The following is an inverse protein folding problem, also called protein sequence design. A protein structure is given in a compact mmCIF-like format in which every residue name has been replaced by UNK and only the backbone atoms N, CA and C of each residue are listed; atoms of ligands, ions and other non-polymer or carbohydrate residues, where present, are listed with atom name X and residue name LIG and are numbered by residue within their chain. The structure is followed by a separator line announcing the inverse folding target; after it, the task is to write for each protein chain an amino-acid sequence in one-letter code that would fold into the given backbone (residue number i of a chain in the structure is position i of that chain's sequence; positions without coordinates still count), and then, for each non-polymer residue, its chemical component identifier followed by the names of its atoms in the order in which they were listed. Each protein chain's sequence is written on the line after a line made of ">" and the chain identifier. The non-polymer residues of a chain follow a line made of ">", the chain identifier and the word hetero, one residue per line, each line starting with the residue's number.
data_IF_111149366671
#
_entry.id   IF_111149366671
#
_cell.length_a   1.000
_cell.length_b   1.000
_cell.length_c   1.000
_cell.angle_alpha   90.00
_cell.angle_beta   90.00
_cell.angle_gamma   90.00
#
_symmetry.space_group_name_H-M   'P 1'
#
loop_
_entity.id
_entity.type
_entity.pdbx_description
1 polymer ?
#
# COMPACT_ATOMS: atom_id res chain seq x y z
N UNK A 1 -7.33 25.90 29.04
CA UNK A 1 -8.11 27.26 28.12
C UNK A 1 -7.91 26.14 26.19
N UNK A 2 -9.30 26.79 25.61
CA UNK A 2 -9.38 25.88 24.52
C UNK A 2 -8.14 26.82 23.85
N UNK A 3 -7.47 25.87 22.40
CA UNK A 3 -6.40 26.25 21.40
C UNK A 3 -7.49 27.75 20.44
N UNK A 4 -6.84 28.70 20.35
CA UNK A 4 -6.97 29.85 19.20
C UNK A 4 -7.42 29.40 17.71
N UNK A 5 -7.63 29.77 17.08
CA UNK A 5 -7.58 29.38 15.61
C UNK A 5 -6.38 29.72 15.08
N UNK A 6 -5.47 30.94 15.47
CA UNK A 6 -4.20 30.85 15.14
C UNK A 6 -3.28 30.07 15.38
N UNK A 7 -3.22 29.42 16.61
CA UNK A 7 -2.38 28.37 17.15
C UNK A 7 -3.26 26.80 16.66
N UNK A 8 -3.86 26.74 16.02
CA UNK A 8 -4.44 25.30 15.62
C UNK A 8 -3.84 25.66 14.12
N UNK A 9 -3.93 26.80 13.41
CA UNK A 9 -3.27 27.04 12.06
C UNK A 9 -2.18 27.01 12.00
N UNK A 10 -1.33 27.42 13.15
CA UNK A 10 0.47 27.33 12.87
C UNK A 10 0.76 25.67 13.03
N UNK A 11 -0.24 25.18 13.89
CA UNK A 11 0.38 23.70 14.30
C UNK A 11 0.13 22.92 13.38
N UNK A 12 -1.15 23.19 12.31
CA UNK A 12 -1.85 22.52 10.97
C UNK A 12 -0.22 22.80 10.31
N UNK A 13 0.42 23.95 10.36
CA UNK A 13 1.31 24.32 8.97
C UNK A 13 2.77 23.82 9.41
N UNK A 14 2.90 23.34 10.63
CA UNK A 14 3.99 22.76 11.33
C UNK A 14 3.98 21.36 11.33
N UNK A 15 2.73 20.56 10.98
CA UNK A 15 2.75 19.05 10.84
C UNK A 15 2.74 19.07 9.78
N UNK A 16 1.64 19.72 8.45
CA UNK A 16 2.17 20.00 7.26
C UNK A 16 3.69 20.22 6.48
N UNK A 17 4.57 20.81 7.49
CA UNK A 17 5.74 20.87 7.02
C UNK A 17 6.47 19.67 7.77
N UNK A 18 6.28 19.06 8.56
CA UNK A 18 6.78 17.92 9.04
C UNK A 18 7.08 17.11 8.23
N UNK A 19 4.97 16.66 7.77
CA UNK A 19 4.97 15.58 6.54
C UNK A 19 6.24 15.47 5.61
N UNK A 20 5.98 17.04 5.19
CA UNK A 20 6.76 17.08 3.76
C UNK A 20 8.24 17.45 3.60
N UNK A 21 8.99 16.84 4.92
CA UNK A 21 10.24 16.72 5.32
C UNK A 21 10.98 15.64 5.20
N UNK A 22 11.93 15.52 4.18
CA UNK A 22 13.11 14.25 3.77
C UNK A 22 13.12 13.51 5.09
N UNK A 23 13.06 14.22 6.49
CA UNK A 23 12.98 13.13 7.58
C UNK A 23 11.75 11.85 7.42
N UNK A 24 11.04 12.32 7.21
CA UNK A 24 9.26 11.83 7.25
C UNK A 24 9.18 10.58 6.30
N UNK A 25 10.29 10.39 5.13
CA UNK A 25 10.19 9.22 4.22
C UNK A 25 10.13 8.18 4.66
N UNK A 26 11.43 7.82 5.99
CA UNK A 26 11.59 6.10 6.05
C UNK A 26 9.64 5.71 6.44
N UNK A 27 9.21 6.74 7.71
CA UNK A 27 7.68 6.55 7.88
C UNK A 27 6.75 6.73 7.44
N UNK A 28 7.23 7.18 6.20
CA UNK A 28 5.77 7.31 4.89
C UNK A 28 5.58 6.32 4.40
N UNK A 29 6.93 5.70 3.84
CA UNK A 29 7.19 4.37 3.28
C UNK A 29 6.51 2.66 4.13
N UNK A 30 6.91 3.02 4.91
CA UNK A 30 6.25 1.95 6.15
C UNK A 30 4.80 2.45 6.33
N UNK A 31 4.26 3.71 6.38
CA UNK A 31 2.34 3.26 6.42
C UNK A 31 2.19 3.35 5.02
N UNK A 32 3.02 3.36 3.86
CA UNK A 32 2.64 2.85 2.32
C UNK A 32 2.67 1.40 2.17
N UNK A 33 4.10 0.58 3.21
CA UNK A 33 3.41 -0.68 2.92
C UNK A 33 2.87 -1.69 3.88
N UNK A 34 2.23 -1.10 5.05
CA UNK A 34 1.43 -1.45 5.65
C UNK A 34 -0.06 -1.34 4.92
N UNK A 35 -0.55 -0.37 4.69
CA UNK A 35 -1.58 -0.10 3.74
C UNK A 35 -1.98 -1.05 2.35
N UNK A 36 -0.67 -1.15 1.84
CA UNK A 36 -0.28 -1.97 0.45
C UNK A 36 -0.96 -3.54 0.85
N UNK A 37 -0.17 -4.20 2.00
CA UNK A 37 -0.35 -5.20 2.81
C UNK A 37 -1.52 -5.39 2.87
N UNK A 38 -2.50 -4.34 3.70
CA UNK A 38 -4.03 -4.37 3.61
C UNK A 38 -5.16 -4.89 2.68
N UNK A 39 -4.37 -4.09 1.28
CA UNK A 39 -5.03 -3.89 0.21
C UNK A 39 -4.94 -5.20 -0.38
N UNK A 40 -3.82 -5.88 -0.21
CA UNK A 40 -3.43 -7.29 -0.85
C UNK A 40 -4.40 -8.29 0.30
N UNK A 41 -4.65 -8.16 1.63
CA UNK A 41 -5.33 -9.39 2.27
C UNK A 41 -6.97 -9.12 1.92
N UNK A 42 -7.40 -7.32 1.70
CA UNK A 42 -8.63 -7.19 1.65
C UNK A 42 -9.02 -8.15 0.64
N UNK A 43 -8.06 -8.14 -0.41
CA UNK A 43 -8.39 -8.89 -2.10
C UNK A 43 -8.05 -10.39 -1.50
N UNK A 44 -7.15 -11.27 -0.95
CA UNK A 44 -7.06 -12.07 -0.47
C UNK A 44 -8.31 -13.15 -0.09
N UNK A 45 -8.86 -11.39 0.92
CA UNK A 45 -10.41 -12.26 1.49
C UNK A 45 -11.72 -12.34 0.56
N UNK A 46 -11.78 -12.02 -0.86
CA UNK A 46 -12.74 -11.44 -1.20
C UNK A 46 -12.92 -13.42 -1.77
N UNK A 47 -13.68 -13.97 -1.99
CA UNK A 47 -14.35 -14.84 -2.94
C UNK A 47 -13.45 -15.13 -4.32
N UNK A 48 -12.52 -15.90 -4.98
CA UNK A 48 -12.55 -16.07 -6.04
C UNK A 48 -14.05 -16.03 -6.82
N UNK A 49 -13.32 -15.91 -8.35
CA UNK A 49 -14.56 -15.84 -9.62
C UNK A 49 -15.30 -17.42 -9.35
N UNK A 50 -14.51 -18.42 -8.71
CA UNK A 50 -15.11 -19.76 -8.76
C UNK A 50 -15.98 -19.75 -7.79
N UNK A 51 -16.12 -19.31 -6.91
CA UNK A 51 -16.88 -19.18 -5.10
C UNK A 51 -15.79 -19.69 -4.28
N UNK A 52 -14.42 -20.39 -4.70
CA UNK A 52 -13.77 -20.70 -3.53
C UNK A 52 -12.94 -19.45 -2.72
N UNK A 53 -12.40 -19.61 -1.48
CA UNK A 53 -11.58 -18.43 -0.58
C UNK A 53 -10.30 -18.92 -0.99
N UNK A 54 -9.49 -17.66 -1.39
CA UNK A 54 -8.37 -17.64 -1.58
C UNK A 54 -7.84 -18.31 -0.28
N UNK A 55 -8.01 -17.72 0.61
CA UNK A 55 -7.22 -18.52 2.60
C UNK A 55 -7.48 -20.14 2.26
N UNK A 56 -8.65 -21.02 1.37
CA UNK A 56 -8.45 -22.08 1.31
C UNK A 56 -7.42 -22.81 0.67
N UNK A 57 -7.03 -21.80 -0.78
CA UNK A 57 -6.32 -22.25 -1.38
C UNK A 57 -4.92 -22.59 -1.28
N UNK A 58 -4.97 -21.16 -1.00
CA UNK A 58 -2.87 -21.04 0.04
C UNK A 58 -3.07 -21.30 0.82
N UNK A 59 -3.33 -21.68 1.94
CA UNK A 59 -3.95 -22.11 3.20
C UNK A 59 -3.29 -20.43 4.59
N UNK A 60 -3.73 -19.74 4.00
CA UNK A 60 -3.43 -18.66 4.95
C UNK A 60 -4.74 -17.93 5.18
N UNK A 61 -4.53 -17.83 6.71
CA UNK A 61 -5.94 -17.61 7.52
C UNK A 61 -6.34 -16.54 7.93
N UNK A 62 -4.77 -15.51 8.24
CA UNK A 62 -4.83 -14.09 8.69
C UNK A 62 -4.03 -13.67 8.34
N UNK A 63 -3.70 -11.99 8.61
CA UNK A 63 -3.33 -11.15 8.05
C UNK A 63 -2.07 -10.82 8.78
N UNK A 64 -1.73 -11.56 9.91
CA UNK A 64 -0.33 -11.74 10.53
C UNK A 64 0.12 -12.78 10.01
N UNK A 65 -0.35 -14.03 9.53
CA UNK A 65 0.29 -14.79 8.76
C UNK A 65 0.62 -14.67 7.39
N UNK A 66 -0.28 -13.71 6.87
CA UNK A 66 -0.11 -13.40 5.26
C UNK A 66 0.74 -12.55 5.13
N UNK A 67 1.37 -11.34 6.37
CA UNK A 67 2.54 -10.45 6.79
C UNK A 67 3.64 -10.94 7.09
N UNK A 68 3.39 -11.93 7.45
CA UNK A 68 5.09 -12.79 7.91
C UNK A 68 5.64 -14.16 6.59
N UNK A 69 4.53 -14.37 5.72
CA UNK A 69 4.81 -14.80 4.19
C UNK A 69 5.33 -13.66 3.71
N UNK A 70 4.29 -12.66 3.10
CA UNK A 70 4.88 -11.86 2.55
C UNK A 70 6.25 -11.14 2.57
N UNK A 71 6.95 -10.70 4.33
CA UNK A 71 8.12 -10.77 4.83
C UNK A 71 9.13 -11.63 4.46
N UNK A 72 9.06 -12.81 4.88
CA UNK A 72 9.69 -14.07 5.02
C UNK A 72 10.69 -13.93 3.33
N UNK A 73 10.19 -13.36 2.42
CA UNK A 73 11.31 -12.69 1.33
C UNK A 73 10.42 -11.64 0.62
N UNK A 74 11.63 -10.36 0.39
CA UNK A 74 11.31 -9.24 -0.30
C UNK A 74 10.70 -9.03 -1.32
N UNK A 75 11.33 -10.21 -2.46
CA UNK A 75 10.53 -10.49 -3.92
C UNK A 75 9.07 -10.89 -3.44
N UNK A 76 8.54 -11.73 -2.90
CA UNK A 76 7.53 -11.82 -2.33
C UNK A 76 6.29 -10.54 -2.44
N UNK A 77 6.49 -9.87 -2.03
CA UNK A 77 5.23 -8.32 -1.21
C UNK A 77 5.66 -7.71 -2.78
N UNK A 78 6.98 -7.73 -3.41
CA UNK A 78 6.87 -6.83 -4.74
C UNK A 78 6.15 -7.56 -6.01
N UNK A 79 6.12 -8.82 -6.12
CA UNK A 79 5.85 -10.33 -6.71
C UNK A 79 4.30 -9.93 -6.58
N UNK A 80 4.23 -9.75 -5.59
CA UNK A 80 2.53 -9.60 -5.06
C UNK A 80 2.00 -8.65 -5.80
N UNK A 81 2.73 -7.49 -5.34
CA UNK A 81 2.12 -6.15 -6.22
C UNK A 81 1.73 -5.86 -7.06
N UNK A 82 2.76 -6.88 -7.96
CA UNK A 82 2.87 -6.37 -9.43
C UNK A 82 1.99 -7.52 -10.15
N UNK A 83 1.60 -8.75 -9.24
CA UNK A 83 0.59 -9.47 -9.96
C UNK A 83 -0.89 -8.60 -10.57
N UNK A 84 -1.15 -7.39 -9.88
CA UNK A 84 -1.94 -6.68 -10.01
C UNK A 84 -2.12 -5.78 -11.78
N UNK A 85 -0.41 -5.98 -12.37
CA UNK A 85 -0.41 -4.99 -13.69
C UNK A 85 -0.63 -5.73 -15.01
N UNK A 86 -1.31 -4.86 -15.48
CA UNK A 86 -1.19 -3.56 -16.13
C UNK A 86 -2.40 -2.60 -15.39
N UNK A 87 -3.34 -3.32 -14.83
CA UNK A 87 -5.14 -2.72 -14.96
C UNK A 87 -5.57 -2.47 -13.38
N UNK A 88 -4.94 -3.59 -12.95
CA UNK A 88 -5.21 -3.46 -11.40
C UNK A 88 -6.43 -4.22 -10.90
N UNK A 89 -6.94 -4.70 -11.80
CA UNK A 89 -7.92 -5.58 -12.24
C UNK A 89 -8.59 -6.60 -10.80
N UNK A 90 -9.75 -6.38 -10.05
CA UNK A 90 -10.35 -6.63 -8.80
C UNK A 90 -10.48 -5.86 -7.69
N UNK A 91 -9.17 -4.80 -7.76
CA UNK A 91 -8.94 -3.87 -6.72
C UNK A 91 -9.74 -2.76 -6.57
N UNK A 92 -10.42 -2.16 -5.23
CA UNK A 92 -11.02 -0.65 -5.37
C UNK A 92 -9.91 0.09 -5.73
N UNK A 93 -10.12 1.14 -6.01
CA UNK A 93 -9.59 2.37 -6.38
C UNK A 93 -8.43 2.82 -5.12
N UNK A 94 -8.63 2.87 -3.92
CA UNK A 94 -8.30 2.91 -3.08
C UNK A 94 -7.08 2.25 -2.94
N UNK A 95 -7.18 0.16 -3.18
CA UNK A 95 -6.61 -0.44 -3.19
C UNK A 95 -5.31 -0.03 -3.89
N UNK A 96 -5.86 -0.21 -5.51
CA UNK A 96 -4.95 -0.05 -6.38
C UNK A 96 -3.86 0.87 -6.24
N UNK A 97 -4.49 2.20 -5.71
CA UNK A 97 -3.53 3.40 -5.30
C UNK A 97 -2.19 3.36 -3.73
N UNK A 98 -2.81 2.30 -3.18
CA UNK A 98 -1.63 1.76 -1.96
C UNK A 98 -0.39 0.95 -2.63
N UNK A 99 -1.37 -0.14 -3.52
CA UNK A 99 -0.21 -1.31 -4.57
C UNK A 99 0.21 -0.53 -5.09
N UNK A 100 -0.07 0.56 -5.98
CA UNK A 100 0.86 1.14 -7.11
C UNK A 100 1.79 2.01 -6.30
N UNK A 101 1.81 2.43 -5.15
CA UNK A 101 2.66 3.63 -4.45
C UNK A 101 3.81 2.42 -4.01
N UNK A 102 3.90 1.00 -3.75
CA UNK A 102 5.06 -0.12 -3.49
C UNK A 102 5.52 -0.16 -4.25
N UNK A 103 5.16 -0.03 -5.89
CA UNK A 103 5.42 -0.24 -7.38
C UNK A 103 6.42 0.95 -7.71
N UNK A 104 5.72 2.10 -7.16
CA UNK A 104 6.78 3.58 -7.50
C UNK A 104 7.20 3.31 -6.68
N UNK A 105 7.77 3.44 -5.70
CA UNK A 105 8.40 3.20 -4.56
C UNK A 105 9.80 2.23 -4.74
N UNK A 106 9.52 0.99 -5.44
CA UNK A 106 10.46 -0.19 -5.81
C UNK A 106 11.17 0.51 -6.97
N UNK A 107 10.40 1.11 -8.16
CA UNK A 107 11.08 1.56 -9.61
C UNK A 107 12.02 2.58 -9.39
N UNK A 108 11.79 3.59 -8.18
CA UNK A 108 12.18 4.49 -7.98
C UNK A 108 13.55 4.65 -7.59
N UNK A 109 13.85 3.71 -6.40
CA UNK A 109 14.74 2.72 -5.45
C UNK A 109 15.87 1.86 -6.99
N UNK A 110 15.30 1.48 -7.94
CA UNK A 110 15.98 0.51 -9.09
C UNK A 110 16.65 -0.73 -8.22
N UNK A 111 15.13 -0.87 -7.13
CA UNK A 111 15.08 -2.39 -6.71
C UNK A 111 14.97 -3.40 -7.45
N UNK A 112 14.40 -2.72 -8.83
CA UNK A 112 14.15 -3.93 -10.01
C UNK A 112 13.96 -2.41 -11.52
N UNK A 113 14.11 -2.56 -12.48
CA UNK A 113 14.06 -1.63 -13.55
C UNK A 113 12.64 -1.01 -13.78
N UNK A 114 12.80 0.21 -13.76
CA UNK A 114 11.58 1.21 -13.97
C UNK A 114 10.80 1.31 -15.43
N UNK A 115 9.34 1.01 -14.87
CA UNK A 115 7.97 0.17 -15.87
C UNK A 115 6.97 1.70 -15.61
N UNK A 116 6.61 1.99 -17.43
CA UNK A 116 5.28 2.83 -17.15
C UNK A 116 4.26 2.15 -16.61
N UNK A 117 3.27 3.19 -15.56
CA UNK A 117 2.26 2.83 -15.07
C UNK A 117 1.00 3.67 -15.66
N UNK A 118 -0.10 3.21 -15.39
CA UNK A 118 -1.57 3.88 -15.63
C UNK A 118 -2.24 3.45 -14.46
N UNK A 119 -2.71 4.91 -13.52
CA UNK A 119 -2.99 5.00 -12.78
C UNK A 119 -4.13 5.34 -12.66
N UNK A 120 -5.75 4.38 -11.81
CA UNK A 120 -6.81 4.95 -12.22
C UNK A 120 -7.25 6.38 -11.18
N UNK A 121 -8.22 7.24 -11.82
CA UNK A 121 -8.28 8.76 -11.12
C UNK A 121 -9.04 8.79 -10.31
N UNK A 122 -8.68 9.32 -8.92
CA UNK A 122 -9.72 9.16 -7.62
C UNK A 122 -11.28 10.40 -7.61
N UNK A 123 -12.20 9.75 -7.14
CA UNK A 123 -12.98 10.30 -7.19
C UNK A 123 -13.82 11.35 -6.52
#
# INVERSE_FOLDING_TARGET
>A
MAMTNAERQRRYRQRLKARASGAALPEQARDAVERAIFALWSFHERPSPQGLSWADIDGCHSLDQYRSDLERNPGNFIQACRAFLPDFAGLTAEEAHAVATIIALADALRLAPPRAMALPRAA
#
